data_IF_361559459936
#
_entry.id   IF_361559459936
#
_cell.length_a   1.000
_cell.length_b   1.000
_cell.length_c   1.000
_cell.angle_alpha   90.00
_cell.angle_beta   90.00
_cell.angle_gamma   90.00
#
_symmetry.space_group_name_H-M   'P 1'
#
loop_
_entity.id
_entity.type
_entity.pdbx_description
1 polymer ?
#
# COMPACT_ATOMS: atom_id res chain seq x y z
N UNK A 1 12.77 -21.33 -27.51
CA UNK A 1 12.35 -20.12 -26.83
C UNK A 1 13.48 -19.17 -25.93
N UNK A 2 13.46 -18.17 -26.60
CA UNK A 2 14.80 -17.46 -25.91
C UNK A 2 14.06 -16.50 -25.72
N UNK A 3 13.32 -15.93 -24.31
CA UNK A 3 13.08 -14.67 -23.92
C UNK A 3 14.06 -13.83 -23.29
N UNK A 4 14.32 -12.80 -23.97
CA UNK A 4 14.70 -11.89 -23.72
C UNK A 4 15.05 -10.94 -22.33
N UNK A 5 13.76 -11.80 -21.19
CA UNK A 5 13.49 -11.51 -19.97
C UNK A 5 14.77 -11.64 -19.50
N UNK A 6 15.86 -10.33 -18.19
CA UNK A 6 16.15 -10.32 -17.35
C UNK A 6 15.04 -11.14 -15.96
N UNK A 7 15.18 -12.07 -15.32
CA UNK A 7 15.11 -12.55 -14.06
C UNK A 7 15.97 -11.97 -12.83
N UNK A 8 15.71 -12.13 -12.21
CA UNK A 8 16.32 -11.53 -10.97
C UNK A 8 15.62 -11.61 -9.22
N UNK A 9 16.07 -12.12 -8.45
CA UNK A 9 15.82 -12.87 -7.02
C UNK A 9 14.23 -11.64 -6.54
N UNK A 10 13.69 -10.27 -7.32
CA UNK A 10 12.27 -10.16 -7.14
C UNK A 10 11.56 -10.05 -8.05
N UNK A 11 11.60 -11.33 -8.94
CA UNK A 11 10.99 -11.19 -10.36
C UNK A 11 9.37 -11.94 -9.79
N UNK A 12 8.71 -11.85 -9.99
CA UNK A 12 7.11 -12.10 -9.67
C UNK A 12 7.07 -11.67 -8.43
N UNK A 13 7.94 -11.10 -7.87
CA UNK A 13 7.81 -10.26 -6.36
C UNK A 13 6.54 -8.85 -6.29
N UNK A 14 6.17 -8.28 -5.51
CA UNK A 14 5.60 -7.08 -5.53
C UNK A 14 6.82 -5.89 -5.39
N UNK A 15 8.03 -6.14 -5.39
CA UNK A 15 9.15 -5.42 -5.54
C UNK A 15 9.78 -5.51 -6.56
N UNK A 16 9.25 -6.35 -7.37
CA UNK A 16 9.63 -6.42 -9.17
C UNK A 16 9.51 -4.75 -9.44
N UNK A 17 10.75 -4.56 -10.26
CA UNK A 17 10.43 -2.83 -10.58
C UNK A 17 10.43 -1.59 -9.92
N UNK A 18 10.34 -1.84 -8.39
CA UNK A 18 10.52 -0.91 -7.23
C UNK A 18 11.98 -0.73 -7.47
N UNK A 19 12.48 0.72 -7.95
CA UNK A 19 13.76 1.32 -7.81
C UNK A 19 14.24 1.91 -6.58
N UNK A 20 15.36 2.24 -6.02
CA UNK A 20 15.66 2.81 -4.62
C UNK A 20 15.53 1.67 -3.73
N UNK A 21 16.00 0.47 -3.73
CA UNK A 21 16.11 -0.91 -2.70
C UNK A 21 16.60 0.04 -1.50
N UNK A 22 17.53 1.09 -1.64
CA UNK A 22 18.38 1.59 -0.26
C UNK A 22 17.60 1.96 0.10
N UNK A 23 15.99 2.72 -0.09
CA UNK A 23 15.20 3.55 1.11
C UNK A 23 14.00 2.89 0.91
N UNK A 24 13.70 1.75 1.14
CA UNK A 24 12.40 0.19 1.50
C UNK A 24 12.57 0.20 3.01
N UNK A 25 13.74 -0.16 3.84
CA UNK A 25 13.81 -0.16 4.99
C UNK A 25 13.79 1.71 5.99
N UNK A 26 13.90 2.52 5.30
CA UNK A 26 13.32 3.75 5.63
C UNK A 26 12.22 3.83 5.77
N UNK A 27 11.63 3.52 4.16
CA UNK A 27 10.00 3.53 4.09
C UNK A 27 9.11 2.90 4.77
N UNK A 28 9.56 1.59 5.05
CA UNK A 28 8.53 0.83 5.99
C UNK A 28 9.16 1.02 7.48
N UNK A 29 9.79 1.99 7.74
CA UNK A 29 9.84 2.68 9.07
C UNK A 29 8.72 3.18 8.98
N UNK A 30 8.56 4.22 8.14
CA UNK A 30 7.63 5.35 8.25
C UNK A 30 6.31 4.67 7.86
N UNK A 31 5.90 3.68 7.24
CA UNK A 31 4.60 3.33 7.32
C UNK A 31 4.17 2.12 8.83
N UNK A 32 5.26 1.75 9.08
CA UNK A 32 5.09 1.59 10.97
C UNK A 32 4.71 2.97 11.56
N UNK A 33 5.41 3.78 11.83
CA UNK A 33 5.04 5.28 12.28
C UNK A 33 3.54 5.74 12.28
N UNK A 34 3.33 4.93 10.94
CA UNK A 34 1.79 5.88 10.75
C UNK A 34 1.81 7.49 9.50
N UNK A 35 2.97 7.93 9.37
CA UNK A 35 3.40 9.04 8.41
C UNK A 35 2.34 8.86 7.83
N UNK A 36 2.04 9.82 6.94
CA UNK A 36 1.28 10.31 5.80
C UNK A 36 1.98 10.07 4.57
N UNK A 37 1.85 10.16 2.93
CA UNK A 37 2.34 9.45 2.00
C UNK A 37 3.30 10.75 1.69
N UNK A 38 2.91 12.42 1.91
CA UNK A 38 4.10 13.09 1.82
C UNK A 38 5.06 13.31 2.75
N UNK A 39 4.55 12.90 4.14
CA UNK A 39 5.58 12.81 5.13
C UNK A 39 6.35 11.68 5.01
N UNK A 40 6.43 10.68 4.71
CA UNK A 40 6.97 9.75 4.21
C UNK A 40 7.79 10.20 3.36
N UNK A 41 7.26 10.68 2.04
CA UNK A 41 8.34 10.97 1.06
C UNK A 41 9.22 11.75 1.42
N UNK A 42 9.09 13.18 1.80
CA UNK A 42 10.08 13.87 2.42
C UNK A 42 10.93 12.75 3.49
N UNK A 43 10.85 12.28 4.36
CA UNK A 43 11.67 11.91 5.52
C UNK A 43 12.34 11.01 4.66
N UNK A 44 11.80 9.98 3.30
CA UNK A 44 12.88 9.33 2.58
C UNK A 44 13.18 10.01 1.28
N UNK A 45 12.80 11.30 1.36
CA UNK A 45 13.72 12.23 -0.32
C UNK A 45 13.01 11.56 -1.27
N UNK A 46 12.14 11.18 -1.43
CA UNK A 46 11.78 10.21 -2.77
C UNK A 46 10.00 11.02 -3.06
N UNK A 47 9.86 10.96 -4.10
CA UNK A 47 8.46 11.93 -5.08
C UNK A 47 7.30 10.95 -4.48
N UNK A 48 6.39 12.30 -4.00
CA UNK A 48 4.94 11.55 -3.61
C UNK A 48 4.25 10.55 -4.29
N UNK A 49 4.62 10.64 -5.27
CA UNK A 49 4.18 9.35 -6.71
C UNK A 49 4.37 8.19 -6.19
N UNK A 50 6.03 8.08 -5.77
CA UNK A 50 6.50 7.14 -5.82
C UNK A 50 6.48 6.53 -4.24
N UNK A 51 6.68 7.24 -3.36
CA UNK A 51 5.84 6.51 -1.92
C UNK A 51 4.41 6.53 -2.20
N UNK A 52 3.38 6.98 -2.63
CA UNK A 52 1.97 6.41 -3.22
C UNK A 52 2.07 5.11 -3.63
N UNK A 53 2.76 4.58 -4.82
CA UNK A 53 2.94 3.62 -5.34
C UNK A 53 3.67 2.39 -4.31
N UNK A 54 4.59 3.13 -3.75
CA UNK A 54 5.07 2.10 -2.67
C UNK A 54 4.07 1.91 -1.22
N UNK A 55 3.76 2.75 -0.62
CA UNK A 55 2.17 2.41 0.34
C UNK A 55 1.17 1.36 -0.24
N UNK A 56 0.92 1.41 -1.36
CA UNK A 56 0.01 0.62 -2.29
C UNK A 56 0.47 -0.92 -2.29
N UNK A 57 1.80 -0.83 -2.85
CA UNK A 57 2.45 -2.14 -3.06
C UNK A 57 2.55 -2.56 -1.79
N UNK A 58 3.05 -2.18 -0.59
CA UNK A 58 3.35 -3.00 0.97
C UNK A 58 2.50 -3.01 1.51
N UNK A 59 1.11 -2.22 1.63
CA UNK A 59 0.16 -2.63 2.66
C UNK A 59 -0.81 -3.61 2.03
N UNK A 60 -0.84 -4.26 0.52
CA UNK A 60 -1.69 -5.45 0.04
C UNK A 60 -0.66 -6.40 0.64
N UNK A 61 0.60 -6.54 0.76
CA UNK A 61 1.07 -7.53 1.04
C UNK A 61 1.27 -7.85 2.63
N UNK A 62 0.97 -6.48 3.24
CA UNK A 62 0.68 -6.54 4.83
C UNK A 62 -0.51 -7.06 5.03
N UNK A 63 -1.75 -6.91 4.10
CA UNK A 63 -2.32 -7.49 4.61
C UNK A 63 -3.34 -9.14 4.58
N UNK A 64 -1.96 -9.65 3.59
CA UNK A 64 -2.32 -10.86 3.50
C UNK A 64 -1.63 -11.48 4.41
N UNK A 65 -1.15 -10.92 5.62
CA UNK A 65 -0.35 -11.73 6.89
C UNK A 65 -1.39 -11.52 7.69
N UNK A 66 -3.11 -11.25 7.78
CA UNK A 66 -3.84 -11.11 8.77
C UNK A 66 -4.01 -12.33 9.13
N UNK A 67 -3.90 -12.18 10.59
CA UNK A 67 -4.71 -14.13 10.86
C UNK A 67 -6.18 -14.05 10.29
N UNK A 68 -6.81 -15.60 9.75
CA UNK A 68 -7.79 -16.01 9.24
C UNK A 68 -8.90 -15.87 10.32
N UNK A 69 -8.13 -16.62 11.48
CA UNK A 69 -9.19 -17.03 12.52
C UNK A 69 -8.63 -16.52 13.75
N UNK A 70 -9.24 -15.81 14.67
CA UNK A 70 -9.05 -15.73 16.37
C UNK A 70 -9.23 -17.08 17.32
N UNK A 71 -8.33 -17.27 18.44
CA UNK A 71 -8.48 -18.30 18.80
C UNK A 71 -8.51 -17.36 20.92
N UNK A 72 -9.01 -18.34 21.63
CA UNK A 72 -9.13 -17.84 23.16
C UNK A 72 -10.10 -16.96 23.19
N UNK A 73 -9.84 -16.02 24.06
CA UNK A 73 -10.74 -14.89 24.58
C UNK A 73 -10.30 -13.71 23.66
N UNK A 74 -11.27 -13.41 22.98
CA UNK A 74 -10.95 -12.04 21.85
C UNK A 74 -11.84 -10.43 22.72
N UNK A 75 -11.15 -9.48 22.52
CA UNK A 75 -11.39 -8.30 23.02
C UNK A 75 -11.87 -7.56 21.29
N UNK A 76 -12.93 -7.07 21.14
CA UNK A 76 -13.62 -6.23 20.22
C UNK A 76 -13.88 -4.85 20.38
N UNK A 77 -12.90 -4.23 19.88
CA UNK A 77 -12.88 -2.73 19.89
C UNK A 77 -13.68 -2.16 18.59
N UNK A 78 -14.07 -1.18 18.23
CA UNK A 78 -15.06 -0.53 17.19
C UNK A 78 -14.13 0.59 16.84
N UNK A 79 -13.49 0.71 16.03
CA UNK A 79 -13.14 1.70 15.19
C UNK A 79 -14.01 2.55 14.14
N UNK A 80 -14.65 3.67 14.32
CA UNK A 80 -15.25 4.28 12.88
C UNK A 80 -14.34 4.80 12.15
N UNK A 81 -13.89 4.70 10.54
CA UNK A 81 -13.25 5.31 9.46
C UNK A 81 -14.55 6.10 8.76
N UNK A 82 -14.77 7.19 8.23
CA UNK A 82 -15.02 7.80 7.11
C UNK A 82 -14.76 6.50 5.85
N UNK A 83 -15.99 5.86 5.34
CA UNK A 83 -15.65 5.62 4.19
C UNK A 83 -15.36 6.17 2.96
N UNK A 84 -14.93 6.19 1.99
CA UNK A 84 -14.60 7.03 0.68
C UNK A 84 -14.31 5.97 -0.61
N UNK A 85 -15.89 6.33 -1.00
CA UNK A 85 -15.93 6.41 -2.16
C UNK A 85 -15.11 6.84 -3.57
N UNK A 86 -14.22 7.44 -3.18
CA UNK A 86 -13.25 8.01 -3.71
C UNK A 86 -12.52 7.45 -5.12
N UNK A 87 -12.66 7.40 -6.35
CA UNK A 87 -12.09 6.58 -7.70
C UNK A 87 -13.04 5.41 -7.71
N UNK A 88 -14.19 5.31 -7.13
CA UNK A 88 -14.83 3.77 -7.45
C UNK A 88 -15.79 4.16 -8.80
N UNK A 89 -15.62 3.15 -9.32
CA UNK A 89 -16.59 3.33 -11.12
C UNK A 89 -17.77 3.02 -10.48
N UNK A 90 -17.84 2.45 -9.71
CA UNK A 90 -19.88 1.86 -9.14
C UNK A 90 -20.20 2.39 -7.92
N UNK A 91 -20.73 3.60 -7.82
CA UNK A 91 -21.14 3.98 -6.83
C UNK A 91 -22.26 3.48 -6.16
N UNK A 92 -22.95 3.40 -5.34
CA UNK A 92 -23.80 3.01 -4.37
C UNK A 92 -24.82 4.04 -4.63
N UNK A 93 -24.33 5.61 -4.56
CA UNK A 93 -25.43 6.52 -4.87
C UNK A 93 -24.91 6.74 -6.35
N UNK A 94 -26.06 7.96 -6.95
CA UNK A 94 -26.83 8.48 -8.07
C UNK A 94 -25.07 9.25 -8.13
N UNK A 95 -24.70 9.60 -9.88
CA UNK A 95 -23.65 10.58 -10.06
C UNK A 95 -24.29 11.59 -9.48
N UNK A 96 -23.20 13.03 -8.73
CA UNK A 96 -23.66 14.03 -8.71
C UNK A 96 -23.08 14.96 -9.75
N UNK A 97 -24.54 15.25 -10.36
CA UNK A 97 -24.74 15.95 -11.56
C UNK A 97 -24.24 17.53 -11.43
N UNK A 98 -23.01 18.07 -12.50
CA UNK A 98 -22.40 19.21 -12.51
C UNK A 98 -23.27 20.25 -13.27
N UNK A 99 -23.35 21.12 -12.56
CA UNK A 99 -24.15 22.71 -13.17
C UNK A 99 -23.19 23.14 -14.23
#
# INVERSE_FOLDING_TARGET
>A
KQCHRTCNALSGSPLAKLRKADRWLSYAQALQNGLTVRAAARACGISKNTAFLWRHRFLHRASDHLATQARGIVEVDETFILESFKGQRHLPRVSRQRD
#
